data_IF_008323362173
#
_entry.id   IF_008323362173
#
_cell.length_a   1.000
_cell.length_b   1.000
_cell.length_c   1.000
_cell.angle_alpha   90.00
_cell.angle_beta   90.00
_cell.angle_gamma   90.00
#
_symmetry.space_group_name_H-M   'P 1'
#
loop_
_entity.id
_entity.type
_entity.pdbx_description
1 polymer ?
#
# COMPACT_ATOMS: atom_id res chain seq x y z
N UNK A 1 84.36 -4.25 -33.58
CA UNK A 1 83.26 -3.91 -34.33
C UNK A 1 81.93 -3.67 -33.85
N UNK A 2 81.70 -2.50 -33.66
CA UNK A 2 80.48 -2.06 -32.78
C UNK A 2 79.58 -2.00 -33.34
N UNK A 3 78.03 -1.88 -33.12
CA UNK A 3 76.58 -1.49 -33.05
C UNK A 3 76.49 -0.31 -34.15
N UNK A 4 75.72 -0.32 -34.90
CA UNK A 4 75.14 0.65 -35.00
C UNK A 4 74.00 0.61 -35.67
N UNK A 5 72.40 0.97 -35.44
CA UNK A 5 70.51 0.81 -35.36
C UNK A 5 70.32 0.82 -36.91
N UNK A 6 69.47 -0.01 -37.01
CA UNK A 6 68.09 0.42 -38.42
C UNK A 6 66.85 -0.08 -38.07
N UNK A 7 66.14 0.70 -37.71
CA UNK A 7 64.38 0.49 -37.59
C UNK A 7 63.53 0.12 -38.54
N UNK A 8 62.19 -0.63 -38.48
CA UNK A 8 61.21 -0.35 -38.81
C UNK A 8 59.75 -0.72 -38.45
N UNK A 9 58.90 0.15 -39.41
CA UNK A 9 57.62 0.87 -38.98
C UNK A 9 56.76 -0.31 -37.99
N UNK A 10 55.86 0.30 -37.45
CA UNK A 10 54.49 0.21 -36.78
C UNK A 10 53.50 0.06 -37.92
N UNK A 11 52.39 -0.85 -38.21
CA UNK A 11 51.05 -0.92 -38.55
C UNK A 11 50.13 -1.09 -37.28
N UNK A 12 49.69 0.08 -37.31
CA UNK A 12 48.50 -0.19 -36.35
C UNK A 12 47.60 -0.73 -37.37
N UNK A 13 46.66 -1.80 -37.18
CA UNK A 13 45.40 -2.23 -37.41
C UNK A 13 44.19 -2.09 -36.79
N UNK A 14 42.80 -0.85 -37.02
CA UNK A 14 42.03 -0.44 -36.29
C UNK A 14 41.08 -1.69 -36.26
N UNK A 15 41.16 -2.25 -35.30
CA UNK A 15 40.36 -3.38 -35.13
C UNK A 15 38.49 -2.43 -34.79
N UNK A 16 37.73 -2.68 -35.72
CA UNK A 16 36.36 -2.03 -35.86
C UNK A 16 35.71 -2.67 -34.85
N UNK A 17 35.47 -2.20 -33.21
CA UNK A 17 34.72 -2.44 -33.01
C UNK A 17 32.96 -2.61 -33.37
N UNK A 18 32.31 -4.03 -33.30
CA UNK A 18 31.29 -3.73 -34.06
C UNK A 18 30.09 -3.33 -32.24
N UNK A 19 29.85 -1.65 -33.00
CA UNK A 19 28.80 -1.14 -31.63
C UNK A 19 27.60 -2.52 -31.53
N UNK A 20 27.52 -2.78 -30.53
CA UNK A 20 25.77 -3.45 -30.25
C UNK A 20 24.88 -2.33 -30.33
N UNK A 21 24.25 -2.47 -31.40
CA UNK A 21 22.45 -1.61 -31.52
C UNK A 21 22.49 -0.95 -30.02
N UNK A 22 22.30 0.28 -29.94
CA UNK A 22 21.87 0.80 -28.53
C UNK A 22 20.43 0.87 -28.61
N UNK A 23 20.07 -0.10 -27.65
CA UNK A 23 18.66 -0.61 -27.96
C UNK A 23 17.99 0.86 -27.40
N UNK A 24 16.86 1.35 -27.85
CA UNK A 24 16.72 2.90 -27.82
C UNK A 24 15.59 2.40 -26.20
N UNK A 25 16.17 2.61 -25.60
CA UNK A 25 15.62 2.49 -23.72
C UNK A 25 14.23 3.87 -23.75
N UNK A 26 14.40 4.50 -24.84
CA UNK A 26 13.05 5.97 -23.94
C UNK A 26 12.09 5.54 -23.42
N UNK A 27 11.60 6.23 -22.81
CA UNK A 27 10.44 6.15 -21.48
C UNK A 27 9.00 6.82 -22.52
N UNK A 28 9.38 7.53 -23.43
CA UNK A 28 8.55 8.10 -24.31
C UNK A 28 7.70 7.73 -24.71
N UNK A 29 6.28 7.52 -25.03
CA UNK A 29 5.18 6.78 -25.95
C UNK A 29 4.06 6.26 -25.11
N UNK A 30 3.33 5.27 -25.48
CA UNK A 30 1.81 5.08 -24.77
C UNK A 30 2.59 3.79 -24.07
N UNK A 31 2.17 3.23 -23.31
CA UNK A 31 2.10 1.91 -21.97
C UNK A 31 0.90 1.33 -21.61
N UNK A 32 0.91 0.29 -21.89
CA UNK A 32 -0.47 -0.49 -21.07
C UNK A 32 -0.03 -1.28 -19.93
N UNK A 33 -0.46 -1.26 -18.61
CA UNK A 33 -0.11 -2.05 -17.80
C UNK A 33 -1.07 -3.28 -17.70
N UNK A 34 0.15 -4.33 -17.17
CA UNK A 34 -0.31 -5.89 -16.99
C UNK A 34 -1.29 -5.51 -15.80
N UNK A 35 -2.62 -5.80 -15.16
CA UNK A 35 -3.24 -6.27 -14.52
C UNK A 35 -4.00 -4.77 -13.63
N UNK A 36 -3.97 -4.06 -13.99
CA UNK A 36 -4.41 -2.50 -13.57
C UNK A 36 -5.20 -1.72 -14.07
N UNK A 37 -5.90 -2.19 -15.59
CA UNK A 37 -6.95 -1.46 -16.37
C UNK A 37 -6.31 -0.10 -16.61
N UNK A 38 -5.16 -0.39 -17.19
CA UNK A 38 -4.57 1.59 -16.94
C UNK A 38 -3.66 1.57 -18.24
N UNK A 39 -3.83 2.94 -18.69
CA UNK A 39 -2.49 3.31 -19.66
C UNK A 39 -1.91 4.52 -18.70
N UNK A 40 -0.50 4.57 -19.83
CA UNK A 40 0.40 5.68 -19.15
C UNK A 40 0.71 6.33 -20.12
N UNK A 41 0.84 7.44 -20.57
CA UNK A 41 1.59 8.21 -21.93
C UNK A 41 2.64 9.04 -21.13
N UNK A 42 3.75 8.51 -21.66
CA UNK A 42 4.77 9.81 -21.48
C UNK A 42 5.09 10.87 -22.78
N UNK A 43 5.05 12.51 -22.40
CA UNK A 43 5.47 13.36 -23.86
C UNK A 43 6.03 14.21 -23.15
N UNK A 44 7.67 14.32 -23.93
CA UNK A 44 7.92 15.27 -23.05
C UNK A 44 8.57 15.49 -22.01
N UNK A 45 8.04 14.49 -21.06
CA UNK A 45 8.68 14.27 -19.48
C UNK A 45 7.17 15.03 -18.96
N UNK A 46 6.07 15.13 -19.57
CA UNK A 46 4.72 14.73 -19.08
C UNK A 46 4.45 12.99 -19.23
N UNK A 47 3.49 12.81 -17.86
CA UNK A 47 3.03 11.67 -17.62
C UNK A 47 1.68 11.92 -17.19
N UNK A 48 0.24 11.35 -18.35
CA UNK A 48 -0.43 11.31 -17.72
C UNK A 48 -1.18 9.70 -17.72
N UNK A 49 -2.22 9.39 -16.91
CA UNK A 49 -3.21 7.98 -16.98
C UNK A 49 -4.12 7.93 -17.16
N UNK A 50 -4.80 6.67 -17.60
CA UNK A 50 -6.04 6.49 -18.23
C UNK A 50 -6.69 5.42 -17.90
N UNK A 51 -7.61 5.50 -17.15
CA UNK A 51 -8.70 4.03 -16.97
C UNK A 51 -8.98 3.58 -17.87
N UNK A 52 -9.64 2.07 -18.20
CA UNK A 52 -9.73 1.17 -19.21
C UNK A 52 -10.96 0.18 -18.67
N UNK A 53 -12.17 0.19 -19.20
CA UNK A 53 -12.36 -0.95 -18.93
C UNK A 53 -14.00 -1.31 -19.96
N UNK A 54 -14.44 -2.62 -19.78
CA UNK A 54 -15.84 -2.69 -21.13
C UNK A 54 -16.39 -1.48 -21.11
N UNK A 55 -16.61 -0.72 -20.22
CA UNK A 55 -17.60 0.68 -20.55
C UNK A 55 -17.09 2.09 -21.06
N UNK A 56 -15.31 1.70 -21.11
CA UNK A 56 -14.69 2.85 -22.18
C UNK A 56 -13.72 2.93 -21.20
N UNK A 57 -12.58 4.12 -21.87
CA UNK A 57 -11.27 4.55 -21.39
C UNK A 57 -11.61 5.90 -21.22
N UNK A 58 -10.96 6.44 -20.33
CA UNK A 58 -11.20 7.77 -19.89
C UNK A 58 -10.40 8.16 -18.99
N UNK A 59 -9.71 9.44 -18.94
CA UNK A 59 -8.39 10.06 -18.21
C UNK A 59 -8.92 9.75 -16.45
N UNK A 60 -7.74 9.10 -15.59
CA UNK A 60 -7.62 9.08 -14.37
C UNK A 60 -7.44 10.57 -13.50
N UNK A 61 -7.00 11.87 -13.90
CA UNK A 61 -6.63 12.89 -13.71
C UNK A 61 -5.38 13.09 -13.28
N UNK A 62 -4.54 11.87 -13.05
CA UNK A 62 -3.42 12.09 -12.32
C UNK A 62 -2.48 12.40 -13.79
N UNK A 63 -1.79 13.60 -13.71
CA UNK A 63 -0.81 14.47 -13.64
C UNK A 63 0.73 14.55 -13.23
N UNK A 64 1.80 14.30 -13.67
CA UNK A 64 2.97 14.35 -13.13
C UNK A 64 4.21 14.40 -14.38
N UNK A 65 5.03 15.24 -13.64
CA UNK A 65 6.12 15.45 -14.33
C UNK A 65 7.55 15.06 -14.10
N UNK A 66 8.04 15.00 -14.91
CA UNK A 66 9.82 14.65 -14.60
C UNK A 66 10.67 15.89 -14.48
N UNK A 67 11.93 15.93 -14.11
CA UNK A 67 12.61 16.94 -13.88
C UNK A 67 13.49 17.33 -15.15
N UNK A 68 13.30 16.25 -16.48
CA UNK A 68 14.15 16.08 -17.37
C UNK A 68 13.34 15.91 -18.31
N UNK A 69 13.24 16.54 -19.88
CA UNK A 69 12.87 15.82 -20.66
C UNK A 69 13.54 15.66 -21.88
N UNK A 70 13.79 14.85 -22.87
CA UNK A 70 12.86 13.51 -22.35
C UNK A 70 13.74 13.06 -21.05
N UNK A 71 12.60 12.01 -20.60
CA UNK A 71 13.02 11.30 -19.09
C UNK A 71 13.99 10.44 -19.64
N UNK A 72 14.62 9.72 -18.79
CA UNK A 72 15.54 8.87 -18.49
C UNK A 72 15.02 7.34 -17.62
N UNK A 73 15.41 6.14 -17.81
CA UNK A 73 14.89 5.65 -17.08
C UNK A 73 15.21 5.30 -16.05
N UNK A 74 14.50 5.19 -15.05
CA UNK A 74 14.61 5.38 -13.64
C UNK A 74 14.32 6.29 -12.67
N UNK A 75 13.63 7.52 -13.81
CA UNK A 75 13.45 9.07 -13.45
C UNK A 75 12.47 9.14 -12.85
N UNK A 76 11.82 10.08 -11.66
CA UNK A 76 10.82 10.08 -10.26
C UNK A 76 10.19 10.98 -11.33
N UNK A 77 8.80 10.80 -11.15
CA UNK A 77 7.50 11.80 -11.65
C UNK A 77 6.72 11.89 -10.57
N UNK A 78 6.76 13.54 -10.45
CA UNK A 78 6.70 14.63 -9.40
C UNK A 78 5.31 15.48 -9.77
N UNK A 79 4.43 15.62 -8.71
CA UNK A 79 2.95 16.05 -8.86
C UNK A 79 3.00 17.60 -8.81
N UNK A 80 2.58 18.72 -9.07
CA UNK A 80 2.31 20.14 -8.83
C UNK A 80 3.26 20.12 -7.73
N UNK A 81 3.06 19.51 -6.14
CA UNK A 81 3.67 20.29 -4.89
C UNK A 81 5.45 19.40 -4.94
N UNK A 82 5.48 19.08 -6.06
CA UNK A 82 6.68 18.61 -6.47
C UNK A 82 7.00 17.13 -5.82
N UNK A 83 5.94 16.24 -4.96
CA UNK A 83 5.99 14.93 -4.19
C UNK A 83 6.22 14.22 -5.20
N UNK A 84 7.19 13.32 -5.09
CA UNK A 84 7.14 11.80 -5.99
C UNK A 84 6.38 11.05 -6.32
N UNK A 85 5.44 10.81 -7.01
CA UNK A 85 4.25 10.21 -7.29
C UNK A 85 4.40 8.56 -8.11
N UNK A 86 5.33 8.65 -8.55
CA UNK A 86 5.99 7.00 -9.55
C UNK A 86 7.41 7.29 -9.85
N UNK A 87 7.77 6.04 -10.03
CA UNK A 87 9.28 5.79 -11.01
C UNK A 87 8.77 5.14 -11.89
N UNK A 88 9.54 5.19 -13.16
CA UNK A 88 8.87 4.53 -14.45
C UNK A 88 10.46 4.35 -14.99
N UNK A 89 10.76 2.93 -14.80
CA UNK A 89 12.08 1.99 -15.56
C UNK A 89 12.17 1.12 -16.71
N UNK A 90 12.70 1.33 -17.92
CA UNK A 90 12.30 1.13 -18.92
C UNK A 90 13.35 -0.60 -18.35
N UNK A 91 12.46 -1.64 -18.80
CA UNK A 91 13.70 -2.56 -18.83
C UNK A 91 13.68 -3.94 -20.34
N UNK A 92 13.04 -2.89 -21.03
CA UNK A 92 13.26 -3.41 -22.72
C UNK A 92 12.91 -1.95 -23.71
N UNK A 93 13.21 -2.33 -25.02
CA UNK A 93 12.38 -1.43 -25.67
C UNK A 93 11.22 -0.88 -25.80
N UNK A 94 10.15 -1.84 -25.71
CA UNK A 94 8.40 -2.08 -25.08
C UNK A 94 8.41 -2.57 -23.93
N UNK A 95 9.03 -2.85 -23.09
CA UNK A 95 9.02 -2.92 -21.22
C UNK A 95 9.04 -2.17 -20.71
N UNK A 96 8.26 -1.78 -19.76
CA UNK A 96 8.93 -0.83 -18.22
C UNK A 96 8.17 -1.79 -17.05
N UNK A 97 8.71 -1.11 -16.36
CA UNK A 97 8.33 -0.84 -14.65
C UNK A 97 7.58 0.17 -14.34
N UNK A 98 6.39 0.40 -13.53
CA UNK A 98 6.18 1.41 -13.03
C UNK A 98 6.19 1.00 -11.51
N UNK A 99 6.58 2.14 -10.81
CA UNK A 99 6.68 1.75 -9.07
C UNK A 99 5.91 3.18 -7.95
N UNK A 100 4.61 2.89 -7.85
CA UNK A 100 4.29 4.13 -6.87
C UNK A 100 5.03 4.18 -6.05
N UNK A 101 4.53 5.43 -5.61
CA UNK A 101 5.63 6.31 -4.04
C UNK A 101 4.39 5.25 -2.99
N UNK A 102 5.75 5.14 -2.19
CA UNK A 102 4.72 4.53 -0.74
C UNK A 102 4.40 3.00 -0.84
N UNK A 103 4.53 2.79 -1.91
CA UNK A 103 3.77 0.87 -2.34
C UNK A 103 5.00 0.57 -2.27
N UNK A 104 4.85 -1.16 -2.21
CA UNK A 104 5.84 -2.33 -2.44
C UNK A 104 5.04 -2.84 -3.81
N UNK A 105 6.02 -3.00 -4.62
CA UNK A 105 6.05 -3.30 -5.81
C UNK A 105 6.40 -3.06 -6.73
N UNK A 106 5.95 -3.52 -8.29
CA UNK A 106 5.74 -2.67 -9.43
C UNK A 106 4.87 -2.95 -10.16
N UNK A 107 4.16 -2.38 -11.05
CA UNK A 107 3.33 -2.53 -12.52
C UNK A 107 4.08 -3.00 -13.20
N UNK A 108 3.64 -3.75 -14.26
CA UNK A 108 4.63 -4.49 -15.82
C UNK A 108 3.58 -4.02 -16.34
N UNK A 109 4.62 -2.96 -17.39
CA UNK A 109 4.30 -2.06 -18.69
C UNK A 109 4.36 -2.87 -19.70
N UNK A 110 3.59 -2.52 -21.14
CA UNK A 110 3.81 -3.08 -22.25
C UNK A 110 3.66 -2.21 -23.19
N UNK A 111 4.58 -1.42 -24.29
CA UNK A 111 4.43 -0.61 -24.91
C UNK A 111 2.84 -1.06 -26.00
N UNK A 112 2.53 0.10 -26.41
CA UNK A 112 1.37 0.19 -27.65
C UNK A 112 1.42 0.97 -28.71
N UNK A 113 1.05 0.69 -29.39
CA UNK A 113 1.62 1.59 -30.87
C UNK A 113 0.65 3.27 -30.23
N UNK A 114 -0.18 3.10 -29.81
CA UNK A 114 -1.49 4.41 -29.87
C UNK A 114 -2.28 4.64 -28.29
N UNK A 115 -2.44 5.65 -27.92
CA UNK A 115 -3.65 5.69 -26.78
C UNK A 115 -5.02 5.35 -27.71
N UNK A 116 -5.91 4.26 -26.99
CA UNK A 116 -7.09 4.33 -28.08
C UNK A 116 -7.99 5.78 -28.00
N UNK A 117 -8.13 5.86 -29.17
CA UNK A 117 -9.07 6.85 -29.58
C UNK A 117 -10.11 7.72 -28.36
N UNK A 118 -11.01 6.18 -27.89
CA UNK A 118 -12.18 6.49 -26.71
C UNK A 118 -11.09 7.38 -25.61
N UNK A 119 -10.30 7.41 -25.15
CA UNK A 119 -9.38 7.39 -23.95
C UNK A 119 -9.09 9.12 -24.30
N UNK A 120 -9.43 10.08 -25.06
CA UNK A 120 -9.45 11.08 -24.93
C UNK A 120 -10.63 11.97 -25.15
N UNK A 121 -11.63 10.70 -25.68
CA UNK A 121 -13.32 12.17 -25.90
C UNK A 121 -13.88 11.81 -24.47
N UNK A 122 -14.69 12.77 -24.23
CA UNK A 122 -15.35 13.22 -23.15
C UNK A 122 -16.30 12.15 -23.24
N UNK A 123 -16.57 11.86 -21.79
CA UNK A 123 -17.22 10.58 -21.69
C UNK A 123 -18.29 10.96 -21.28
N UNK A 124 -19.62 10.26 -21.59
CA UNK A 124 -21.26 10.78 -21.48
C UNK A 124 -21.11 10.89 -20.20
N UNK A 125 -21.65 11.81 -18.97
CA UNK A 125 -21.75 12.17 -17.75
C UNK A 125 -23.07 11.82 -17.42
N UNK A 126 -23.81 10.94 -17.76
CA UNK A 126 -25.44 11.10 -17.36
C UNK A 126 -25.39 9.56 -16.81
N UNK A 127 -26.00 9.60 -16.10
CA UNK A 127 -26.44 8.29 -14.69
C UNK A 127 -26.27 6.84 -15.33
N UNK A 128 -26.99 6.78 -16.36
CA UNK A 128 -26.44 5.32 -16.67
C UNK A 128 -24.96 5.11 -17.37
N UNK A 129 -24.51 5.93 -18.13
CA UNK A 129 -23.16 5.48 -18.29
C UNK A 129 -22.42 5.40 -17.05
N UNK A 130 -22.92 6.39 -15.95
CA UNK A 130 -21.72 6.61 -14.65
C UNK A 130 -22.19 5.22 -13.94
N UNK A 131 -23.12 4.56 -14.21
CA UNK A 131 -23.74 3.06 -13.19
C UNK A 131 -22.77 2.20 -14.10
N UNK A 132 -22.61 2.12 -15.66
CA UNK A 132 -22.40 0.91 -16.30
C UNK A 132 -20.33 0.95 -16.09
N UNK A 133 -19.81 2.33 -16.16
CA UNK A 133 -18.21 2.42 -15.83
C UNK A 133 -18.33 1.84 -14.56
N UNK A 134 -18.81 2.46 -12.99
CA UNK A 134 -18.62 1.64 -12.19
C UNK A 134 -18.67 0.68 -12.04
N UNK A 135 -19.83 0.09 -12.39
CA UNK A 135 -20.03 -2.09 -12.29
C UNK A 135 -18.99 -2.28 -13.28
N UNK A 136 -18.52 -2.19 -14.29
CA UNK A 136 -17.59 -2.46 -14.84
C UNK A 136 -16.05 -2.17 -14.14
N UNK A 137 -15.86 -1.13 -13.69
CA UNK A 137 -14.49 -0.97 -12.94
C UNK A 137 -14.44 -2.33 -11.92
N UNK A 138 -15.63 -2.30 -11.26
CA UNK A 138 -15.67 -3.23 -10.38
C UNK A 138 -15.38 -4.71 -10.43
N UNK A 139 -16.16 -5.29 -11.40
CA UNK A 139 -16.37 -6.34 -12.47
C UNK A 139 -14.94 -7.25 -12.66
N UNK A 140 -14.52 -5.96 -13.57
CA UNK A 140 -13.14 -6.22 -13.87
C UNK A 140 -12.00 -6.53 -13.03
N UNK A 141 -11.40 -5.85 -11.93
CA UNK A 141 -10.44 -5.64 -11.24
C UNK A 141 -10.76 -5.96 -9.47
N UNK A 142 -12.25 -6.31 -9.02
CA UNK A 142 -12.32 -6.63 -8.27
C UNK A 142 -12.10 -7.76 -7.43
N UNK A 143 -11.02 -8.83 -7.16
CA UNK A 143 -10.54 -9.92 -6.67
C UNK A 143 -11.31 -10.48 -5.92
N UNK A 144 -12.27 -10.31 -5.12
CA UNK A 144 -12.97 -10.91 -3.38
C UNK A 144 -14.52 -11.15 -3.72
N UNK A 145 -15.06 -11.27 -5.34
CA UNK A 145 -16.62 -11.25 -4.88
C UNK A 145 -16.82 -12.58 -4.45
N UNK A 146 -16.33 -13.50 -4.81
CA UNK A 146 -16.52 -15.09 -4.18
C UNK A 146 -16.16 -15.34 -2.30
N UNK A 147 -15.33 -14.86 -2.20
CA UNK A 147 -14.87 -14.90 -0.92
C UNK A 147 -15.85 -14.45 0.04
N UNK A 148 -16.35 -13.08 -0.75
CA UNK A 148 -17.70 -12.34 -0.32
C UNK A 148 -19.11 -12.92 -0.49
N UNK A 149 -19.17 -13.84 -0.91
CA UNK A 149 -20.44 -14.42 -1.49
C UNK A 149 -20.93 -13.86 -1.80
N UNK A 150 -20.65 -12.38 -2.51
CA UNK A 150 -21.44 -11.79 -3.53
C UNK A 150 -21.03 -12.31 -5.22
N UNK A 151 -22.49 -12.15 -5.95
CA UNK A 151 -22.60 -12.11 -7.06
C UNK A 151 -22.90 -10.82 -7.99
N UNK A 152 -21.69 -10.08 -8.53
CA UNK A 152 -21.45 -8.83 -9.17
C UNK A 152 -22.43 -8.63 -10.41
N UNK A 153 -22.94 -9.74 -11.20
CA UNK A 153 -23.51 -9.99 -12.21
C UNK A 153 -25.27 -9.55 -11.78
N UNK A 154 -25.43 -10.50 -10.55
CA UNK A 154 -26.79 -10.76 -10.16
C UNK A 154 -27.34 -9.16 -9.05
N UNK A 155 -26.35 -8.46 -9.14
CA UNK A 155 -26.15 -7.08 -8.05
C UNK A 155 -26.23 -6.08 -9.59
N UNK A 156 -25.58 -6.62 -10.65
CA UNK A 156 -26.02 -5.50 -11.66
C UNK A 156 -28.00 -5.75 -12.43
N UNK A 157 -27.75 -6.93 -12.14
CA UNK A 157 -29.82 -7.00 -13.03
C UNK A 157 -30.69 -6.65 -11.92
N UNK A 158 -30.30 -6.45 -10.71
CA UNK A 158 -30.98 -5.79 -9.66
C UNK A 158 -30.96 -4.17 -9.20
N UNK A 159 -29.69 -3.61 -9.48
CA UNK A 159 -29.97 -2.20 -9.39
C UNK A 159 -29.58 -1.61 -10.64
N UNK A 160 -29.43 -2.03 -12.00
CA UNK A 160 -29.50 -1.21 -13.37
C UNK A 160 -30.79 -1.12 -13.69
N UNK A 161 -31.85 -1.97 -13.55
CA UNK A 161 -33.09 -1.20 -14.02
C UNK A 161 -33.53 -0.07 -13.49
N UNK A 162 -32.79 0.67 -12.44
CA UNK A 162 -33.01 1.76 -11.38
C UNK A 162 -32.87 2.81 -11.92
N UNK A 163 -31.53 2.78 -12.89
CA UNK A 163 -31.07 3.62 -13.64
C UNK A 163 -31.53 4.33 -14.40
N UNK A 164 -31.73 5.55 -14.73
CA UNK A 164 -32.45 6.16 -15.85
C UNK A 164 -32.08 7.40 -16.30
N UNK A 165 -31.82 8.10 -17.64
CA UNK A 165 -31.32 9.32 -18.30
C UNK A 165 -31.94 10.42 -17.13
N UNK A 166 -32.97 10.71 -16.14
CA UNK A 166 -33.15 11.03 -15.46
C UNK A 166 -33.10 10.91 -13.79
N UNK A 167 -32.15 9.97 -13.64
CA UNK A 167 -31.93 9.63 -12.39
C UNK A 167 -31.17 10.97 -11.62
N UNK A 168 -31.84 10.93 -10.54
CA UNK A 168 -30.61 12.34 -9.55
C UNK A 168 -29.30 11.77 -9.12
N UNK A 169 -28.71 12.86 -9.13
CA UNK A 169 -27.63 12.29 -8.21
C UNK A 169 -27.21 11.43 -6.67
N UNK A 170 -28.16 12.25 -6.26
CA UNK A 170 -28.65 11.91 -4.63
C UNK A 170 -29.07 10.50 -5.07
N UNK A 171 -30.08 9.53 -6.06
CA UNK A 171 -30.66 9.01 -6.40
C UNK A 171 -29.66 7.68 -6.68
N UNK A 172 -28.87 8.38 -7.70
CA UNK A 172 -27.59 7.55 -8.04
C UNK A 172 -26.29 6.78 -7.02
N UNK A 173 -26.13 7.72 -6.27
CA UNK A 173 -25.07 8.06 -5.16
C UNK A 173 -25.66 6.69 -4.32
N UNK A 174 -26.99 6.76 -3.82
CA UNK A 174 -27.49 6.05 -2.89
C UNK A 174 -27.45 4.63 -3.63
N UNK A 175 -27.82 4.48 -5.05
CA UNK A 175 -28.21 3.15 -5.86
C UNK A 175 -26.61 2.55 -5.65
N UNK A 176 -25.17 3.01 -5.95
CA UNK A 176 -24.11 2.56 -6.08
C UNK A 176 -23.73 2.31 -4.84
N UNK A 177 -23.83 3.08 -3.56
CA UNK A 177 -23.68 2.72 -2.55
C UNK A 177 -23.89 1.29 -2.21
N UNK A 178 -25.32 1.44 -1.97
CA UNK A 178 -25.81 0.01 -1.48
C UNK A 178 -25.18 -1.08 -2.25
N UNK A 179 -25.03 -1.11 -3.88
CA UNK A 179 -24.01 -2.14 -4.78
C UNK A 179 -22.97 -2.82 -3.78
N UNK A 180 -21.93 -1.77 -3.25
CA UNK A 180 -20.87 -1.96 -2.30
C UNK A 180 -20.73 -2.22 -0.90
N UNK A 181 -22.08 -1.71 -0.31
CA UNK A 181 -22.17 -2.33 1.26
C UNK A 181 -22.30 -3.83 1.46
N UNK A 182 -22.61 -4.34 0.56
CA UNK A 182 -21.94 -6.13 1.30
C UNK A 182 -21.37 -6.77 1.03
N UNK A 183 -20.13 -5.81 0.47
CA UNK A 183 -19.21 -6.50 -0.24
C UNK A 183 -18.00 -6.00 0.94
N UNK A 184 -18.38 -5.80 2.68
CA UNK A 184 -17.56 -5.38 3.90
C UNK A 184 -16.36 -5.17 3.34
N UNK A 185 -16.02 -4.13 2.64
CA UNK A 185 -14.67 -3.65 2.29
C UNK A 185 -13.97 -2.53 1.82
N UNK A 186 -13.06 -1.79 3.10
CA UNK A 186 -12.76 -0.68 3.50
C UNK A 186 -12.14 0.09 2.18
N UNK A 187 -11.70 -0.78 1.60
CA UNK A 187 -11.09 -0.63 0.15
C UNK A 187 -11.96 -0.43 -0.68
N UNK A 188 -12.89 -0.72 -1.03
CA UNK A 188 -14.35 0.04 -2.11
C UNK A 188 -15.08 0.73 -1.30
N UNK A 189 -14.95 2.17 -1.95
CA UNK A 189 -15.40 3.08 -1.87
C UNK A 189 -15.93 3.55 -2.28
N UNK A 190 -17.12 4.57 -2.62
CA UNK A 190 -17.35 5.70 -4.01
C UNK A 190 -17.47 7.14 -2.55
N UNK A 191 -16.50 8.09 -3.58
CA UNK A 191 -16.41 9.62 -2.69
C UNK A 191 -17.38 10.31 -4.13
N UNK A 192 -17.71 11.58 -3.26
CA UNK A 192 -18.12 12.69 -3.85
C UNK A 192 -17.69 13.86 -3.42
N UNK A 193 -16.22 14.08 -4.03
CA UNK A 193 -15.39 15.21 -3.24
C UNK A 193 -16.03 16.61 -2.78
N UNK A 194 -16.81 17.43 -4.29
CA UNK A 194 -17.36 18.09 -3.91
C UNK A 194 -18.30 18.75 -3.14
N UNK A 195 -19.29 17.49 -2.70
CA UNK A 195 -20.45 17.06 -1.59
C UNK A 195 -20.21 16.53 -0.53
N UNK A 196 -18.72 16.52 -0.19
CA UNK A 196 -17.91 16.05 0.84
C UNK A 196 -18.66 14.48 1.55
N UNK A 197 -18.85 13.90 0.62
CA UNK A 197 -19.83 12.33 1.09
C UNK A 197 -19.13 11.21 0.72
N UNK A 198 -19.16 10.38 1.46
CA UNK A 198 -18.77 8.89 1.20
C UNK A 198 -19.31 7.92 1.63
N UNK A 199 -18.64 6.49 0.83
CA UNK A 199 -19.22 5.16 1.50
C UNK A 199 -18.07 4.58 2.73
N UNK A 200 -18.72 4.17 3.65
CA UNK A 200 -17.86 3.24 4.10
C UNK A 200 -18.39 2.17 4.58
N UNK A 201 -17.34 0.77 4.06
CA UNK A 201 -18.03 -0.83 3.90
C UNK A 201 -16.90 -1.39 4.88
N UNK A 202 -17.15 -1.18 6.59
CA UNK A 202 -15.79 -1.70 7.07
C UNK A 202 -16.81 -3.65 7.40
N UNK A 203 -15.64 -4.66 7.45
CA UNK A 203 -16.29 -5.68 8.40
C UNK A 203 -17.51 -5.35 9.67
N UNK A 204 -18.62 -6.47 9.42
CA UNK A 204 -19.58 -6.24 10.28
C UNK A 204 -18.36 -6.66 11.83
N UNK A 205 -19.16 -5.56 13.10
CA UNK A 205 -18.84 -5.85 14.37
C UNK A 205 -18.02 -4.86 14.66
N UNK A 206 -17.02 -4.07 13.43
CA UNK A 206 -15.75 -3.15 13.54
C UNK A 206 -16.01 -2.58 14.62
N UNK A 207 -15.56 -1.77 15.92
CA UNK A 207 -15.80 -0.69 16.47
C UNK A 207 -15.72 0.31 15.71
N UNK A 208 -15.95 0.73 15.18
CA UNK A 208 -15.38 2.43 14.31
C UNK A 208 -16.70 3.09 14.83
N UNK A 209 -16.25 4.14 16.02
CA UNK A 209 -16.79 5.35 16.65
C UNK A 209 -17.40 6.18 15.01
N UNK A 210 -18.69 6.62 15.56
CA UNK A 210 -19.06 8.13 14.79
C UNK A 210 -18.08 8.96 15.08
N UNK A 211 -17.67 9.20 16.28
CA UNK A 211 -16.28 10.41 16.35
C UNK A 211 -15.18 9.61 16.41
N UNK A 212 -14.33 9.52 15.79
CA UNK A 212 -12.79 8.99 15.67
C UNK A 212 -11.77 10.20 16.81
N UNK A 213 -11.68 11.23 16.67
CA UNK A 213 -11.09 11.98 17.94
C UNK A 213 -11.16 11.86 18.82
N UNK A 214 -12.61 11.59 19.22
CA UNK A 214 -12.96 11.26 20.84
C UNK A 214 -12.60 9.96 20.88
N UNK A 215 -12.89 8.90 20.34
CA UNK A 215 -12.41 7.23 20.64
C UNK A 215 -10.92 7.54 20.75
N UNK A 216 -10.24 8.27 19.98
CA UNK A 216 -8.68 8.09 19.50
C UNK A 216 -8.38 9.09 21.17
N UNK A 217 -8.77 9.84 21.66
CA UNK A 217 -8.91 10.38 23.24
C UNK A 217 -8.81 9.50 24.25
N UNK A 218 -9.80 9.22 24.13
CA UNK A 218 -10.32 7.50 24.96
C UNK A 218 -9.23 6.10 25.23
N UNK A 219 -8.40 6.05 24.30
CA UNK A 219 -7.81 5.45 23.75
C UNK A 219 -6.91 5.52 24.18
N UNK A 220 -6.26 6.73 24.19
CA UNK A 220 -4.90 7.30 24.99
C UNK A 220 -5.19 7.00 26.18
N UNK A 221 -6.17 7.89 27.03
CA UNK A 221 -6.50 8.03 28.38
C UNK A 221 -6.30 6.48 28.88
N UNK A 222 -7.15 5.52 28.09
CA UNK A 222 -6.87 4.01 28.42
C UNK A 222 -5.30 3.69 28.75
N UNK A 223 -4.50 3.58 27.45
CA UNK A 223 -3.21 3.18 27.76
C UNK A 223 -2.51 3.85 28.08
N UNK A 224 -2.22 5.17 28.35
CA UNK A 224 -1.49 6.03 29.28
C UNK A 224 -1.25 5.93 30.64
N UNK A 225 -1.95 5.68 31.94
CA UNK A 225 -1.38 4.92 32.71
C UNK A 225 -0.50 3.62 32.44
N UNK A 226 -0.41 2.85 32.03
CA UNK A 226 0.39 1.61 31.95
C UNK A 226 1.78 1.82 31.01
N UNK A 227 1.87 2.62 30.79
CA UNK A 227 3.13 3.51 29.92
C UNK A 227 3.94 4.30 31.00
N UNK A 228 5.34 4.20 30.95
CA UNK A 228 6.27 4.89 31.60
C UNK A 228 5.97 6.61 31.30
N UNK A 229 6.23 7.42 32.76
CA UNK A 229 5.78 8.86 32.31
C UNK A 229 6.90 9.57 31.30
N UNK A 230 8.17 8.87 30.56
CA UNK A 230 8.84 9.59 29.24
C UNK A 230 8.30 8.32 28.89
N UNK A 231 7.21 8.96 27.49
CA UNK A 231 7.27 8.39 26.41
C UNK A 231 7.93 9.48 24.65
N UNK A 232 8.67 8.95 24.06
CA UNK A 232 9.46 9.72 22.91
C UNK A 232 8.41 9.57 22.25
N UNK A 233 8.48 10.61 21.30
CA UNK A 233 7.26 11.65 20.51
C UNK A 233 7.35 11.59 19.18
N UNK A 234 7.29 10.61 18.15
CA UNK A 234 8.14 10.94 16.29
C UNK A 234 6.92 11.31 15.72
N UNK A 235 7.60 11.93 14.68
CA UNK A 235 6.04 12.38 13.43
C UNK A 235 4.60 13.01 13.88
N UNK A 236 4.85 13.57 15.24
CA UNK A 236 4.03 14.65 15.65
C UNK A 236 2.55 13.36 16.76
N UNK A 237 3.56 12.28 17.08
CA UNK A 237 2.86 11.55 17.77
C UNK A 237 2.69 10.22 17.31
N UNK A 238 2.63 10.29 16.41
CA UNK A 238 2.79 8.93 14.82
C UNK A 238 3.03 7.91 15.46
N UNK A 239 4.22 7.70 15.75
CA UNK A 239 5.19 6.95 16.59
C UNK A 239 5.79 7.45 17.81
N UNK A 240 5.56 6.24 18.78
CA UNK A 240 5.60 6.77 19.60
C UNK A 240 6.24 5.08 20.68
N UNK A 241 7.58 5.84 21.39
CA UNK A 241 8.30 4.59 21.78
C UNK A 241 8.94 4.76 23.41
N UNK A 242 8.39 3.68 24.42
CA UNK A 242 9.27 4.23 25.71
C UNK A 242 9.71 2.85 26.00
N UNK A 243 11.10 2.89 27.07
CA UNK A 243 11.21 1.85 27.51
C UNK A 243 10.16 0.97 29.04
N UNK A 244 9.83 0.49 28.72
CA UNK A 244 8.52 -0.22 29.76
C UNK A 244 9.42 -0.66 31.52
N UNK A 245 8.38 -0.75 32.09
CA UNK A 245 8.74 -0.73 33.87
C UNK A 245 9.59 -2.26 34.36
N UNK A 246 8.55 -2.99 33.45
CA UNK A 246 9.65 -4.37 32.79
C UNK A 246 11.09 -3.99 32.68
N UNK A 247 12.36 -4.55 32.96
CA UNK A 247 13.11 -4.34 32.46
C UNK A 247 13.42 -5.41 31.33
N UNK A 248 14.46 -4.31 29.99
CA UNK A 248 14.68 -4.61 28.79
C UNK A 248 13.16 -4.99 27.54
N UNK A 249 12.15 -4.80 28.29
CA UNK A 249 10.91 -4.71 27.27
C UNK A 249 10.56 -3.76 26.98
N UNK A 250 10.66 -3.03 25.49
CA UNK A 250 10.46 -1.67 24.71
C UNK A 250 8.94 -1.84 24.39
N UNK A 251 8.38 -0.59 24.03
CA UNK A 251 7.02 -0.16 23.30
C UNK A 251 7.47 0.01 22.53
N UNK A 252 6.91 -0.16 21.22
CA UNK A 252 6.74 0.38 20.07
C UNK A 252 5.22 0.51 19.61
N UNK A 253 4.80 2.03 19.58
CA UNK A 253 3.10 2.06 18.88
C UNK A 253 3.68 2.99 17.87
N UNK A 254 2.98 2.86 16.55
CA UNK A 254 2.37 3.09 15.21
C UNK A 254 1.01 3.47 14.78
N UNK A 255 0.64 4.45 14.64
CA UNK A 255 -0.89 4.99 14.69
C UNK A 255 -1.33 5.31 13.03
N UNK A 256 -0.11 5.47 11.97
CA UNK A 256 -0.07 5.45 11.06
C UNK A 256 0.89 5.13 9.68
N UNK A 257 0.84 4.96 8.37
CA UNK A 257 1.90 4.66 7.70
C UNK A 257 2.01 5.98 6.69
N UNK A 258 1.60 7.25 7.57
CA UNK A 258 1.92 8.45 6.45
C UNK A 258 1.47 9.80 7.54
N UNK A 259 2.13 10.81 6.78
CA UNK A 259 1.72 11.83 6.72
C UNK A 259 2.85 12.11 8.44
N UNK A 260 3.92 11.56 8.44
CA UNK A 260 5.08 12.16 9.02
C UNK A 260 6.05 13.11 8.87
N UNK A 261 5.79 13.57 7.58
CA UNK A 261 6.10 15.19 7.15
C UNK A 261 4.79 16.10 6.67
N UNK A 262 5.17 17.15 6.34
CA UNK A 262 4.37 18.62 5.78
C UNK A 262 4.27 17.91 4.59
N UNK A 263 2.89 17.12 4.11
CA UNK A 263 2.44 17.58 2.76
C UNK A 263 2.31 15.98 2.41
N UNK A 264 2.29 15.50 1.14
CA UNK A 264 1.79 13.84 0.88
C UNK A 264 3.25 13.95 0.20
N UNK A 265 4.40 13.70 0.79
CA UNK A 265 5.28 12.84 -0.03
C UNK A 265 5.59 11.63 0.96
N UNK A 266 6.27 10.71 0.33
CA UNK A 266 6.41 9.59 0.82
C UNK A 266 8.06 9.07 1.18
N UNK A 267 8.95 10.38 0.46
CA UNK A 267 9.99 10.17 0.48
C UNK A 267 10.47 11.01 1.69
N UNK A 268 9.62 12.36 2.05
CA UNK A 268 9.70 12.69 3.25
C UNK A 268 9.43 11.83 4.49
N UNK A 269 8.19 11.41 3.68
CA UNK A 269 7.92 10.68 5.34
C UNK A 269 9.09 9.24 6.13
N UNK A 270 9.49 8.58 5.08
CA UNK A 270 10.44 7.85 4.92
C UNK A 270 11.62 8.13 5.81
N UNK A 271 12.32 9.47 5.50
CA UNK A 271 13.17 10.35 5.86
C UNK A 271 12.86 10.50 7.44
N UNK A 272 11.71 11.21 7.71
CA UNK A 272 11.46 11.14 9.29
C UNK A 272 11.59 10.24 10.00
N UNK A 273 10.69 8.62 9.55
CA UNK A 273 11.04 7.61 9.73
C UNK A 273 12.19 6.57 10.47
N UNK A 274 13.27 6.95 9.14
CA UNK A 274 14.56 6.74 9.51
C UNK A 274 15.49 7.59 10.44
N UNK A 275 15.36 8.82 10.76
CA UNK A 275 15.21 8.91 11.83
C UNK A 275 14.71 8.92 13.18
N UNK A 276 13.66 8.66 13.09
CA UNK A 276 12.90 8.04 14.32
C UNK A 276 13.47 6.84 14.69
N UNK A 277 13.46 5.79 14.23
CA UNK A 277 14.45 4.35 14.18
C UNK A 277 15.80 4.58 14.53
N UNK A 278 16.62 5.53 13.68
CA UNK A 278 17.65 5.50 14.13
C UNK A 278 17.79 5.92 15.77
N UNK A 279 16.98 6.81 16.05
CA UNK A 279 17.01 7.37 17.50
C UNK A 279 16.70 6.39 18.54
N UNK A 280 15.18 5.23 18.40
CA UNK A 280 14.78 3.95 18.89
C UNK A 280 15.66 2.72 19.20
N UNK A 281 16.49 2.57 17.75
CA UNK A 281 17.19 1.01 17.72
C UNK A 281 18.67 1.67 17.76
N UNK A 282 19.34 2.33 18.60
CA UNK A 282 20.66 2.48 18.81
C UNK A 282 21.63 1.11 19.58
N UNK A 283 22.73 1.32 19.30
CA UNK A 283 23.62 0.17 19.85
C UNK A 283 23.74 -0.53 21.17
N UNK A 284 23.41 0.65 21.98
CA UNK A 284 23.28 0.44 23.69
C UNK A 284 21.66 0.24 23.64
N UNK A 285 20.65 0.47 23.13
CA UNK A 285 19.36 -0.08 23.50
C UNK A 285 18.87 -1.43 22.89
N UNK A 286 19.24 -1.56 21.94
CA UNK A 286 19.17 -3.23 21.47
C UNK A 286 19.74 -4.12 21.81
N UNK A 287 21.11 -3.53 22.70
CA UNK A 287 21.63 -4.34 23.28
C UNK A 287 20.98 -5.02 24.80
N UNK A 288 20.84 -3.65 25.31
CA UNK A 288 19.47 -4.28 26.38
C UNK A 288 18.34 -4.53 26.24
N UNK A 289 17.64 -4.90 25.21
CA UNK A 289 16.64 -4.93 24.72
C UNK A 289 16.23 -6.19 24.69
N UNK A 290 15.28 -6.96 25.52
CA UNK A 290 14.59 -8.55 25.64
C UNK A 290 13.52 -9.47 25.54
N UNK A 291 12.96 -7.76 25.16
CA UNK A 291 11.69 -8.38 23.95
C UNK A 291 11.42 -6.91 23.61
N UNK A 292 9.89 -6.41 22.07
CA UNK A 292 9.15 -5.46 21.93
C UNK A 292 7.72 -6.01 22.08
N UNK A 293 7.23 -4.71 22.29
CA UNK A 293 5.97 -4.82 22.27
C UNK A 293 5.75 -3.86 20.62
N UNK A 294 4.98 -4.18 19.66
CA UNK A 294 4.52 -3.48 19.12
C UNK A 294 3.09 -2.90 18.48
N UNK A 295 2.87 -2.04 18.45
CA UNK A 295 0.80 -1.62 18.66
C UNK A 295 0.67 -0.88 17.48
N UNK A 296 -0.50 -1.50 16.97
CA UNK A 296 -1.06 -1.32 15.80
C UNK A 296 -2.52 -1.42 15.59
N UNK A 297 -2.92 -1.40 17.22
CA UNK A 297 -4.75 -1.46 17.42
C UNK A 297 -5.51 -0.45 16.80
N UNK A 298 -4.60 0.88 16.22
CA UNK A 298 -4.97 2.21 16.11
C UNK A 298 -4.50 2.26 14.80
N UNK A 299 -3.88 1.19 13.85
CA UNK A 299 -3.53 2.22 12.96
C UNK A 299 -4.26 2.07 11.61
N UNK A 300 -4.31 3.07 11.07
CA UNK A 300 -5.39 3.17 9.91
C UNK A 300 -4.28 2.80 8.32
N UNK A 301 -3.43 2.48 8.61
CA UNK A 301 -2.43 1.91 6.95
C UNK A 301 -2.05 3.30 6.53
N UNK A 302 -1.48 3.24 5.48
CA UNK A 302 -0.69 4.02 4.83
C UNK A 302 0.38 3.78 3.69
N UNK A 303 1.84 4.11 4.15
CA UNK A 303 2.62 3.32 2.66
C UNK A 303 2.98 2.12 3.22
N UNK A 304 3.36 0.96 2.56
CA UNK A 304 3.46 -0.17 3.05
C UNK A 304 5.40 -0.25 2.89
N UNK A 305 6.06 0.67 2.47
CA UNK A 305 7.42 0.82 2.59
C UNK A 305 8.07 0.97 3.48
N UNK A 306 7.17 1.96 4.39
CA UNK A 306 7.53 2.48 5.83
C UNK A 306 7.27 1.12 6.83
N UNK A 307 6.39 0.24 6.74
CA UNK A 307 5.85 -0.89 7.49
C UNK A 307 7.22 -1.79 7.11
N UNK A 308 7.44 -1.89 5.70
CA UNK A 308 8.98 -2.45 5.37
C UNK A 308 9.86 -2.43 5.88
N UNK A 309 10.31 -1.04 6.25
CA UNK A 309 11.38 -0.11 6.70
C UNK A 309 11.46 -0.72 8.40
N UNK A 310 9.94 -0.35 8.86
CA UNK A 310 10.46 -1.11 10.21
C UNK A 310 10.77 -2.52 10.10
N UNK A 311 10.80 -3.05 9.82
CA UNK A 311 10.64 -4.98 9.60
C UNK A 311 11.69 -5.12 9.43
N UNK A 312 12.51 -4.39 8.56
CA UNK A 312 14.06 -4.24 8.71
C UNK A 312 15.03 -4.18 9.92
N UNK A 313 14.46 -3.80 10.54
CA UNK A 313 15.05 -3.34 12.06
C UNK A 313 14.72 -4.25 12.91
N UNK A 314 13.68 -5.74 12.38
CA UNK A 314 13.41 -6.16 13.57
C UNK A 314 13.93 -8.00 13.07
N UNK A 315 14.71 -7.77 12.12
CA UNK A 315 15.26 -9.19 11.88
C UNK A 315 16.99 -9.16 11.40
N UNK A 316 17.68 -10.39 11.38
CA UNK A 316 18.86 -10.53 10.88
C UNK A 316 19.41 -11.24 9.83
N UNK A 317 17.80 -11.90 9.81
CA UNK A 317 17.80 -12.92 8.25
C UNK A 317 16.97 -12.00 7.24
N UNK A 318 17.42 -12.11 6.00
CA UNK A 318 16.53 -12.09 4.89
C UNK A 318 14.86 -12.96 4.56
N UNK A 319 14.04 -12.14 4.51
CA UNK A 319 13.05 -13.12 4.06
C UNK A 319 11.80 -12.92 2.94
N UNK A 320 10.89 -13.56 2.44
CA UNK A 320 9.99 -12.94 2.18
C UNK A 320 8.56 -12.67 2.74
N UNK A 321 7.90 -11.54 3.11
CA UNK A 321 7.07 -10.70 3.89
C UNK A 321 5.86 -11.24 3.24
N UNK A 322 5.55 -11.16 1.99
CA UNK A 322 4.35 -11.95 1.21
C UNK A 322 4.84 -11.81 -0.13
N UNK A 323 3.76 -11.81 -1.20
CA UNK A 323 3.91 -12.01 -2.51
C UNK A 323 2.58 -11.36 -3.19
N UNK A 324 2.77 -10.31 -3.93
CA UNK A 324 1.78 -9.43 -4.35
C UNK A 324 1.58 -10.04 -5.84
N UNK A 325 0.12 -10.14 -6.04
CA UNK A 325 -0.53 -10.55 -7.48
C UNK A 325 -1.91 -9.76 -7.45
N UNK A 326 -1.86 -9.04 -8.92
CA UNK A 326 -2.64 -7.87 -9.11
C UNK A 326 -3.98 -8.95 -10.17
N UNK A 327 -5.33 -9.08 -10.46
CA UNK A 327 -5.72 -9.25 -10.73
C UNK A 327 -5.78 -9.16 -12.59
N UNK A 328 -5.64 -9.63 -13.57
CA UNK A 328 -5.31 -9.48 -14.69
C UNK A 328 -6.11 -10.09 -15.90
N UNK A 329 -7.48 -10.48 -16.02
CA UNK A 329 -8.41 -11.05 -17.02
C UNK A 329 -9.79 -10.94 -16.23
N UNK A 330 -10.65 -10.29 -16.50
CA UNK A 330 -12.16 -9.81 -16.16
C UNK A 330 -13.04 -11.08 -16.37
N UNK A 331 -12.69 -11.74 -17.58
CA UNK A 331 -13.12 -13.14 -18.09
C UNK A 331 -12.48 -14.53 -17.12
N UNK A 332 -11.58 -14.21 -16.27
CA UNK A 332 -10.98 -15.35 -16.06
C UNK A 332 -10.19 -15.01 -14.44
N UNK A 333 -11.52 -14.99 -13.60
CA UNK A 333 -11.35 -14.99 -12.12
C UNK A 333 -9.64 -15.49 -11.76
N UNK A 334 -9.24 -16.45 -12.32
CA UNK A 334 -7.70 -17.23 -12.05
C UNK A 334 -6.73 -16.68 -12.61
N UNK A 335 -7.04 -15.54 -13.42
CA UNK A 335 -5.56 -14.68 -14.06
C UNK A 335 -5.36 -13.85 -12.79
N UNK A 336 -4.01 -14.07 -12.90
CA UNK A 336 -3.05 -13.12 -12.23
C UNK A 336 -2.10 -12.93 -12.80
N UNK A 337 -1.60 -11.93 -12.42
CA UNK A 337 0.10 -11.21 -12.86
C UNK A 337 0.93 -11.76 -12.21
N UNK A 338 2.22 -11.61 -12.73
CA UNK A 338 3.35 -12.62 -12.35
C UNK A 338 3.68 -12.33 -10.84
N UNK A 339 4.15 -13.53 -9.88
CA UNK A 339 3.73 -12.98 -8.70
C UNK A 339 5.40 -12.38 -8.25
N UNK A 340 4.66 -11.03 -7.02
CA UNK A 340 6.02 -10.70 -6.86
C UNK A 340 6.23 -10.40 -5.73
N UNK A 341 7.52 -11.34 -5.40
CA UNK A 341 7.74 -11.41 -3.63
C UNK A 341 8.59 -10.05 -3.15
N UNK A 342 7.85 -9.71 -2.13
CA UNK A 342 8.35 -8.26 -0.82
C UNK A 342 9.11 -9.10 -0.25
N UNK A 343 10.52 -8.40 -0.32
CA UNK A 343 11.24 -9.53 0.79
C UNK A 343 11.54 -8.19 1.61
N UNK A 344 11.68 -8.67 2.88
CA UNK A 344 12.54 -7.67 4.29
C UNK A 344 13.74 -8.26 4.26
N UNK A 345 15.21 -7.48 3.89
CA UNK A 345 16.06 -7.33 3.92
C UNK A 345 16.88 -6.67 5.34
N UNK A 346 17.51 -6.90 6.10
CA UNK A 346 17.76 -6.63 7.60
C UNK A 346 18.60 -5.27 7.00
N UNK A 347 18.19 -4.36 8.15
CA UNK A 347 18.62 -2.87 8.07
C UNK A 347 20.61 -3.06 7.90
N UNK A 348 20.60 -2.05 7.40
CA UNK A 348 22.20 -1.53 7.95
C UNK A 348 22.15 -0.68 9.62
N UNK A 349 23.00 -1.29 9.87
CA UNK A 349 23.48 -0.42 11.78
C UNK A 349 22.28 -1.76 12.69
N UNK A 350 22.05 -0.89 13.92
CA UNK A 350 21.77 -1.48 14.98
C UNK A 350 19.83 -2.11 14.82
N UNK A 351 19.76 -3.32 15.04
CA UNK A 351 18.86 -3.97 15.05
C UNK A 351 17.92 -4.95 16.01
N UNK A 352 16.75 -5.21 16.34
CA UNK A 352 16.49 -5.66 17.70
C UNK A 352 15.97 -7.31 16.66
N UNK A 353 16.22 -8.46 17.30
CA UNK A 353 16.08 -9.54 16.39
C UNK A 353 15.48 -10.36 17.36
N UNK A 354 14.76 -9.96 19.01
CA UNK A 354 14.77 -11.08 20.01
C UNK A 354 13.43 -11.34 19.62
N UNK A 355 12.50 -11.76 20.60
CA UNK A 355 11.01 -11.59 21.03
C UNK A 355 10.23 -10.62 20.73
N UNK A 356 9.11 -10.41 19.63
CA UNK A 356 7.97 -9.26 20.12
C UNK A 356 6.79 -9.58 19.99
N UNK A 357 5.97 -8.99 20.92
CA UNK A 357 4.53 -9.47 20.90
C UNK A 357 3.68 -8.04 20.03
N UNK A 358 3.19 -8.88 18.92
CA UNK A 358 2.09 -7.61 18.38
C UNK A 358 0.69 -7.20 18.45
N UNK A 359 0.44 -6.50 19.20
CA UNK A 359 -0.96 -5.96 19.51
C UNK A 359 -1.43 -5.53 18.29
N UNK A 360 -2.68 -5.78 17.47
CA UNK A 360 -3.77 -6.01 16.94
C UNK A 360 -4.96 -5.91 16.68
N UNK A 361 -6.11 -5.35 16.01
CA UNK A 361 -7.49 -5.57 16.45
C UNK A 361 -8.28 -4.79 15.25
N UNK A 362 -9.20 -4.70 14.91
CA UNK A 362 -10.19 -4.72 13.70
C UNK A 362 -9.80 -2.85 13.66
N UNK A 363 -9.27 -2.09 13.90
CA UNK A 363 -8.67 -0.57 13.46
C UNK A 363 -7.08 -0.85 13.19
N UNK A 364 -7.04 -1.79 12.88
CA UNK A 364 -5.16 -2.33 12.00
C UNK A 364 -5.63 -2.62 10.43
N UNK A 365 -5.68 -1.91 9.78
CA UNK A 365 -5.94 -1.56 8.45
C UNK A 365 -4.62 -1.03 7.47
N UNK A 366 -5.12 -1.88 6.00
CA UNK A 366 -4.42 -1.46 4.66
C UNK A 366 -3.45 -1.77 5.23
N UNK A 367 -1.97 -0.65 5.42
CA UNK A 367 -0.57 -1.05 5.50
C UNK A 367 -0.59 -1.18 6.55
N UNK A 368 -0.93 -1.19 7.69
CA UNK A 368 -1.01 -1.61 9.62
C UNK A 368 -0.70 -2.82 9.14
N UNK A 369 -1.65 -3.87 7.95
CA UNK A 369 -2.45 -5.31 8.30
C UNK A 369 -0.47 -5.84 7.38
N UNK A 370 -0.62 -4.85 6.14
CA UNK A 370 1.00 -5.72 5.70
C UNK A 370 1.99 -5.60 5.72
N UNK A 371 2.09 -4.92 6.99
CA UNK A 371 3.31 -4.56 8.11
C UNK A 371 3.29 -5.55 9.34
N UNK A 372 1.82 -5.67 9.41
CA UNK A 372 1.96 -6.88 10.63
C UNK A 372 2.35 -8.34 9.53
N UNK A 373 1.32 -8.43 8.50
CA UNK A 373 1.98 -9.80 7.83
C UNK A 373 3.63 -9.85 7.53
N UNK A 374 3.87 -8.77 7.16
CA UNK A 374 5.78 -8.59 6.90
C UNK A 374 6.30 -9.46 8.51
N UNK A 375 5.69 -9.40 9.33
CA UNK A 375 6.28 -10.03 10.62
C UNK A 375 6.11 -11.55 10.81
N UNK A 376 5.29 -11.70 10.33
CA UNK A 376 4.86 -13.17 10.26
C UNK A 376 6.02 -14.25 9.97
N UNK A 377 6.90 -13.84 9.02
CA UNK A 377 7.55 -15.17 8.55
C UNK A 377 9.33 -14.86 9.39
N UNK A 378 9.25 -13.48 10.14
CA UNK A 378 10.41 -13.34 11.32
C UNK A 378 11.11 -14.87 12.13
N UNK A 379 11.72 -15.10 12.62
CA UNK A 379 12.20 -15.63 13.65
C UNK A 379 12.87 -15.12 14.89
N UNK A 380 12.23 -15.32 16.02
CA UNK A 380 11.24 -15.80 16.51
C UNK A 380 9.84 -15.14 15.50
N UNK A 381 8.86 -15.86 15.25
CA UNK A 381 7.98 -15.00 14.49
C UNK A 381 6.86 -14.22 15.93
N UNK A 382 5.91 -13.42 15.94
CA UNK A 382 5.82 -12.53 16.60
C UNK A 382 4.52 -13.16 17.72
N UNK A 383 4.42 -12.84 19.09
CA UNK A 383 3.04 -13.11 19.59
C UNK A 383 2.46 -12.27 18.95
N UNK A 384 1.19 -12.88 18.71
CA UNK A 384 -0.38 -11.90 17.90
C UNK A 384 -1.43 -12.13 19.20
N UNK A 385 -1.43 -10.80 19.55
CA UNK A 385 -2.27 -10.54 20.80
C UNK A 385 -3.50 -8.88 20.11
N UNK A 386 -4.76 -9.93 20.53
CA UNK A 386 -5.97 -8.67 20.37
C UNK A 386 -6.86 -9.23 19.63
N UNK A 387 -7.35 -8.90 18.72
CA UNK A 387 -8.21 -9.18 17.71
C UNK A 387 -8.13 -9.33 16.03
N UNK A 388 -8.57 -10.10 15.48
CA UNK A 388 -8.32 -10.28 13.84
C UNK A 388 -8.13 -8.45 13.28
N UNK A 389 -7.33 -8.32 12.62
CA UNK A 389 -7.65 -7.57 11.82
C UNK A 389 -8.08 -7.13 10.97
N UNK A 390 -8.52 -5.74 10.04
CA UNK A 390 -9.76 -5.91 9.19
C UNK A 390 -9.73 -6.40 7.92
N UNK A 391 -8.98 -6.77 7.45
CA UNK A 391 -8.71 -7.63 6.10
C UNK A 391 -8.86 -6.99 5.02
N UNK A 392 -8.22 -5.99 4.88
CA UNK A 392 -8.24 -5.31 3.51
C UNK A 392 -7.15 -4.79 3.28
N UNK A 393 -6.40 -5.43 2.45
CA UNK A 393 -4.86 -5.08 2.72
C UNK A 393 -4.24 -4.80 1.05
N UNK A 394 -4.94 -5.30 0.02
CA UNK A 394 -5.09 -4.49 -1.21
C UNK A 394 -4.27 -3.26 -1.23
N UNK A 395 -3.72 -2.95 -2.39
CA UNK A 395 -2.95 -1.86 -2.94
C UNK A 395 -4.38 -1.28 -3.59
N UNK A 396 -4.81 0.28 -3.86
CA UNK A 396 -5.78 0.43 -4.10
C UNK A 396 -5.56 1.32 -5.46
N UNK A 397 -6.46 0.89 -6.06
CA UNK A 397 -6.43 1.78 -7.64
C UNK A 397 -7.97 3.16 -7.45
N UNK A 398 -7.63 4.37 -7.20
CA UNK A 398 -8.53 5.21 -7.74
C UNK A 398 -9.37 5.42 -9.00
N UNK A 399 -10.15 5.18 -9.04
CA UNK A 399 -11.25 5.04 -10.59
C UNK A 399 -11.93 6.54 -11.05
N UNK A 400 -11.83 7.32 -11.61
CA UNK A 400 -12.87 8.55 -12.06
C UNK A 400 -14.23 8.23 -12.83
N UNK A 401 -15.12 8.77 -12.39
CA UNK A 401 -16.25 8.26 -12.63
C UNK A 401 -16.95 9.50 -13.21
N UNK A 402 -17.48 9.26 -14.57
CA UNK A 402 -17.89 10.41 -15.97
C UNK A 402 -18.50 11.37 -15.39
N UNK A 403 -19.03 11.49 -13.70
CA UNK A 403 -20.01 12.18 -13.07
C UNK A 403 -19.09 13.11 -12.35
N UNK A 404 -17.53 13.03 -11.99
CA UNK A 404 -16.36 13.27 -11.45
C UNK A 404 -16.23 12.92 -10.21
N UNK A 405 -17.59 12.01 -9.52
CA UNK A 405 -16.98 11.06 -8.60
C UNK A 405 -16.01 10.03 -8.43
N UNK A 406 -15.24 9.53 -7.26
CA UNK A 406 -14.12 8.72 -7.39
C UNK A 406 -14.66 7.47 -6.27
N UNK A 407 -14.44 6.72 -7.30
CA UNK A 407 -14.64 4.63 -6.67
C UNK A 407 -13.14 4.63 -6.21
N UNK A 408 -12.96 3.63 -5.24
CA UNK A 408 -11.84 3.19 -4.71
C UNK A 408 -12.26 1.90 -5.55
N UNK A 409 -10.72 1.00 -5.63
CA UNK A 409 -11.35 -0.28 -6.26
C UNK A 409 -9.63 -1.33 -6.05
N UNK A 410 -10.06 -2.04 -5.18
CA UNK A 410 -8.43 -2.89 -4.48
C UNK A 410 -8.61 -3.99 -5.91
N UNK A 411 -7.25 -4.16 -6.33
CA UNK A 411 -7.39 -5.13 -7.32
C UNK A 411 -6.47 -6.00 -7.06
N UNK A 412 -5.71 -6.23 -5.78
CA UNK A 412 -4.41 -6.77 -5.58
C UNK A 412 -4.71 -8.47 -4.16
N UNK A 413 -4.21 -8.76 -4.28
CA UNK A 413 -4.28 -9.89 -2.87
C UNK A 413 -2.52 -10.27 -2.61
N UNK A 414 -2.48 -10.14 -1.40
CA UNK A 414 -1.16 -10.28 -0.55
C UNK A 414 -1.33 -11.73 0.05
N UNK A 415 -0.18 -12.91 -0.79
CA UNK A 415 -0.31 -13.91 -0.43
C UNK A 415 0.32 -14.08 0.40
N UNK A 416 0.36 -14.70 1.55
CA UNK A 416 1.15 -15.86 2.34
C UNK A 416 1.84 -16.97 1.31
N UNK A 417 3.19 -17.32 1.91
CA UNK A 417 4.04 -18.46 1.22
C UNK A 417 2.94 -19.77 0.93
N UNK A 418 1.70 -20.01 1.64
CA UNK A 418 0.97 -21.27 1.50
C UNK A 418 0.08 -20.55 -0.05
N UNK A 419 -0.34 -19.50 -0.47
CA UNK A 419 -0.60 -18.59 -1.90
C UNK A 419 -2.19 -18.74 -0.93
N UNK A 420 -2.43 -18.62 0.25
CA UNK A 420 -4.17 -17.83 0.89
C UNK A 420 -3.50 -16.38 0.89
N UNK A 421 -4.48 -15.28 0.91
CA UNK A 421 -4.78 -14.01 1.72
C UNK A 421 -5.63 -13.54 2.93
N UNK A 422 -5.19 -12.88 3.79
CA UNK A 422 -6.13 -12.52 5.15
C UNK A 422 -6.88 -11.45 4.70
N UNK A 423 -7.23 -11.49 3.47
CA UNK A 423 -8.24 -10.31 2.78
C UNK A 423 -9.81 -11.04 3.54
N UNK A 424 -10.48 -9.97 3.92
CA UNK A 424 -11.95 -10.01 4.60
C UNK A 424 -11.66 -10.88 5.72
N UNK A 425 -11.06 -11.74 6.38
CA UNK A 425 -10.97 -12.21 7.85
C UNK A 425 -10.04 -11.63 8.61
N UNK A 426 -9.18 -10.81 7.71
CA UNK A 426 -7.73 -10.11 8.81
C UNK A 426 -6.73 -11.40 9.20
N UNK A 427 -5.76 -10.84 9.51
CA UNK A 427 -4.48 -11.67 10.31
C UNK A 427 -4.95 -12.08 11.89
N UNK A 428 -5.24 -13.43 12.22
CA UNK A 428 -6.00 -13.78 13.55
C UNK A 428 -5.03 -13.52 14.61
N UNK A 429 -5.65 -13.22 15.96
CA UNK A 429 -4.21 -13.20 16.87
C UNK A 429 -4.34 -14.76 17.58
N UNK A 430 -3.08 -15.13 17.81
CA UNK A 430 -2.45 -16.68 18.92
C UNK A 430 -2.93 -16.06 20.01
N UNK A 431 -3.46 -15.08 20.24
CA UNK A 431 -3.55 -14.90 22.17
C UNK A 431 -4.97 -13.84 21.40
N UNK A 432 -6.14 -14.06 21.72
CA UNK A 432 -7.46 -13.23 21.68
C UNK A 432 -7.58 -12.68 23.24
N UNK A 433 -7.26 -11.23 22.60
CA UNK A 433 -7.43 -9.82 23.82
C UNK A 433 -8.81 -9.50 23.44
N UNK A 434 -9.62 -8.60 24.07
CA UNK A 434 -10.58 -7.68 23.81
C UNK A 434 -9.74 -6.84 22.96
N UNK A 435 -9.89 -5.90 22.61
CA UNK A 435 -9.46 -4.26 21.98
C UNK A 435 -10.15 -3.39 21.96
N UNK A 436 -10.03 -3.04 22.86
CA UNK A 436 -10.43 -1.19 23.90
C UNK A 436 -11.98 -1.60 23.90
N UNK A 437 -12.17 -2.16 24.63
CA UNK A 437 -13.44 -2.76 25.22
C UNK A 437 -13.70 -1.85 25.73
N UNK A 438 -15.45 -1.49 26.00
CA UNK A 438 -15.77 -0.03 26.62
C UNK A 438 -15.50 0.10 27.94
N UNK A 439 -15.54 -1.04 28.56
CA UNK A 439 -15.35 -1.83 30.11
C UNK A 439 -13.44 -0.93 30.34
N UNK A 440 -13.12 -1.45 29.80
CA UNK A 440 -11.64 -0.74 29.33
C UNK A 440 -11.18 0.37 29.26
N UNK A 441 -11.62 1.16 28.34
CA UNK A 441 -11.53 2.58 27.94
C UNK A 441 -11.93 3.15 29.44
N UNK A 442 -13.65 2.73 29.82
CA UNK A 442 -13.79 3.46 30.72
C UNK A 442 -12.97 3.37 32.19
N UNK A 443 -12.78 2.07 32.44
CA UNK A 443 -12.02 1.80 33.94
C UNK A 443 -10.37 2.34 33.44
N UNK A 444 -9.66 2.77 32.37
CA UNK A 444 -8.67 3.05 32.02
C UNK A 444 -7.48 1.90 32.12
N UNK A 445 -8.21 0.74 31.35
CA UNK A 445 -7.39 -0.57 31.66
C UNK A 445 -6.79 -0.87 30.01
N UNK A 446 -5.57 -1.58 29.81
CA UNK A 446 -5.61 -2.11 28.89
C UNK A 446 -4.89 -3.65 28.67
N UNK A 447 -5.61 -4.17 28.47
CA UNK A 447 -5.21 -5.84 28.71
C UNK A 447 -4.30 -6.41 27.83
N UNK A 448 -4.17 -5.84 26.40
CA UNK A 448 -3.62 -6.32 25.41
C UNK A 448 -2.24 -6.09 25.70
N UNK A 449 -1.93 -4.63 26.22
CA UNK A 449 -0.75 -3.87 26.81
C UNK A 449 -0.20 -5.58 28.00
N UNK A 450 -0.68 -5.70 28.75
CA UNK A 450 -0.44 -6.27 30.12
C UNK A 450 -0.45 -7.65 29.66
N UNK A 451 -0.78 -8.14 29.10
CA UNK A 451 -0.99 -9.45 27.73
C UNK A 451 0.86 -10.02 27.43
N UNK A 452 1.00 -8.41 26.16
CA UNK A 452 2.21 -8.50 25.34
C UNK A 452 3.04 -8.62 26.45
N UNK A 453 3.42 -7.75 27.40
CA UNK A 453 4.13 -7.72 28.54
C UNK A 453 4.61 -9.15 29.23
N UNK A 454 3.62 -9.62 29.71
CA UNK A 454 3.69 -11.14 30.64
C UNK A 454 4.11 -11.55 29.15
N UNK A 455 3.63 -12.46 28.49
CA UNK A 455 4.17 -13.23 27.17
C UNK A 455 5.60 -13.03 26.91
N UNK A 456 5.96 -11.83 26.78
CA UNK A 456 7.58 -11.43 26.79
C UNK A 456 8.77 -11.57 27.88
N UNK A 457 8.16 -11.38 28.71
CA UNK A 457 8.69 -11.67 30.72
C UNK A 457 8.82 -13.19 30.86
N UNK A 458 8.00 -13.79 30.08
CA UNK A 458 8.07 -15.80 30.06
C UNK A 458 9.23 -15.83 29.26
N UNK A 459 9.65 -15.45 28.23
CA UNK A 459 10.45 -15.84 27.07
C UNK A 459 11.91 -15.75 27.75
N UNK A 460 12.44 -16.06 28.80
CA UNK A 460 13.57 -15.51 29.49
C UNK A 460 14.62 -16.69 29.32
#
# INVERSE_FOLDING_TARGET
MVLAVVSTGAFAGASAQEKQPEVRTTLEGVWRSDGYAQYVTVRQGELLTYEFSAAGCHPSGLSLTADKAPPSTGTPFRDAAGARGLTLRATGKDRARLAPAGSVGERSLERVRALPADCTRTPATDPVHTFDVFWSALRENYPFFAAKGVDWDAVRAKYRPQVTKNTSDDRLFQILGAMIEPLHDMHTQLRDLPNERGTLNMRPGTPYPADVPKFLARVEAASKPQLPAKVQEFAGGQIQYADLSTPGIGYLRITSFAGYAKGRDADADAAVLDRALAEIFTAERVRGMRGLVVDLRVNGGGSDALGIKIAQRLTDRTYTAYTKVARNDPDNAASWTAPQPIRVRPAKGPRFTGPVALLGGPLTISAGESFAQSLLPRSPAPIRIGEPTQGVFSDTMEWHLPNGWVLTVPNEKFLTARGTTYDGAGIPPTHPEPVYAEADLTNHRDPGLKRAVRELDRIR
#
